data_IF_181228440237
#
_entry.id   IF_181228440237
#
_cell.length_a   1.000
_cell.length_b   1.000
_cell.length_c   1.000
_cell.angle_alpha   90.00
_cell.angle_beta   90.00
_cell.angle_gamma   90.00
#
_symmetry.space_group_name_H-M   'P 1'
#
loop_
_entity.id
_entity.type
_entity.pdbx_description
1 polymer ?
#
# COMPACT_ATOMS: atom_id res chain seq x y z
N UNK A 1 13.68 10.96 14.13
CA UNK A 1 13.17 11.04 15.05
C UNK A 1 12.40 12.25 14.94
N UNK A 2 13.27 13.41 14.24
CA UNK A 2 12.35 14.55 14.07
C UNK A 2 11.29 14.58 13.07
N UNK A 3 11.40 14.18 12.25
CA UNK A 3 10.21 13.70 11.03
C UNK A 3 9.21 13.01 11.56
N UNK A 4 9.47 11.87 12.20
CA UNK A 4 8.34 10.90 13.02
C UNK A 4 7.28 12.02 13.83
N UNK A 5 8.08 12.84 14.84
CA UNK A 5 7.65 13.78 15.52
C UNK A 5 6.69 14.79 15.13
N UNK A 6 7.27 15.84 13.88
CA UNK A 6 6.30 16.54 12.72
C UNK A 6 5.16 15.50 12.46
N UNK A 7 5.07 14.48 11.91
CA UNK A 7 4.27 13.65 10.85
C UNK A 7 3.19 13.56 11.78
N UNK A 8 3.66 13.02 13.43
CA UNK A 8 2.75 12.49 14.06
C UNK A 8 2.06 13.69 15.15
N UNK A 9 2.46 15.00 15.69
CA UNK A 9 1.84 15.77 15.57
C UNK A 9 1.09 16.51 14.29
N UNK A 10 1.45 16.49 13.20
CA UNK A 10 0.58 16.54 12.49
C UNK A 10 -1.04 15.91 12.05
N UNK A 11 -0.71 14.57 12.27
CA UNK A 11 -1.79 13.63 12.38
C UNK A 11 -2.62 13.95 13.30
N UNK A 12 -1.99 14.19 14.31
CA UNK A 12 -3.18 15.02 15.87
C UNK A 12 -3.99 16.11 15.63
N UNK A 13 -3.07 16.80 15.76
CA UNK A 13 -3.73 18.36 14.80
C UNK A 13 -4.39 18.18 13.92
N UNK A 14 -5.04 17.68 12.79
CA UNK A 14 -5.57 17.47 12.03
C UNK A 14 -6.21 16.08 12.03
N UNK A 15 -6.79 15.75 12.47
CA UNK A 15 -7.59 14.72 12.80
C UNK A 15 -8.83 14.53 12.71
N UNK A 16 -9.57 14.10 11.66
CA UNK A 16 -10.54 14.40 11.08
C UNK A 16 -11.78 13.60 11.29
N UNK A 17 -13.05 13.69 12.21
CA UNK A 17 -14.14 12.68 12.64
C UNK A 17 -15.53 13.47 11.88
N UNK A 18 -16.31 13.00 11.37
CA UNK A 18 -17.79 12.50 11.13
C UNK A 18 -18.83 11.88 11.60
N UNK A 19 -18.96 13.00 12.41
CA UNK A 19 -20.41 12.40 13.30
C UNK A 19 -21.51 11.55 12.24
N UNK A 20 -21.68 12.20 11.31
CA UNK A 20 -22.84 11.98 10.50
C UNK A 20 -22.51 10.96 9.73
N UNK A 21 -21.09 10.46 9.25
CA UNK A 21 -20.65 9.25 8.51
C UNK A 21 -20.17 8.22 9.77
N UNK A 22 -19.89 8.58 10.60
CA UNK A 22 -18.92 7.63 11.71
C UNK A 22 -17.87 7.27 10.90
N UNK A 23 -16.87 8.16 10.44
CA UNK A 23 -15.37 7.54 9.83
C UNK A 23 -14.83 8.10 10.48
N UNK A 24 -13.38 8.35 10.97
CA UNK A 24 -12.60 8.89 11.28
C UNK A 24 -11.59 8.79 10.38
N UNK A 25 -10.75 9.79 9.90
CA UNK A 25 -9.26 9.79 9.37
C UNK A 25 -7.96 10.61 9.74
N UNK A 26 -7.02 10.20 9.59
CA UNK A 26 -5.89 11.02 9.39
C UNK A 26 -6.50 12.58 8.82
N UNK A 27 -5.17 13.11 8.18
CA UNK A 27 -5.09 13.83 8.00
C UNK A 27 -5.04 13.85 5.91
N UNK A 28 -5.80 14.18 5.12
CA UNK A 28 -5.62 14.28 3.69
C UNK A 28 -5.08 15.66 3.45
N UNK A 29 -4.00 15.94 3.13
CA UNK A 29 -3.51 17.64 2.25
C UNK A 29 -4.10 17.82 1.21
N UNK A 30 -5.00 18.22 0.25
CA UNK A 30 -5.40 18.24 -1.18
C UNK A 30 -4.40 19.06 -1.61
N UNK A 31 -3.86 20.58 -1.03
CA UNK A 31 -3.30 21.08 -1.90
C UNK A 31 -2.60 21.87 -1.79
N UNK A 32 -1.41 22.70 -2.60
CA UNK A 32 -0.45 23.31 -1.80
C UNK A 32 -0.80 25.04 -0.71
N UNK A 33 -2.49 24.77 -0.66
CA UNK A 33 -2.94 25.66 0.54
C UNK A 33 -3.38 24.84 1.61
N UNK A 34 -2.70 23.76 2.08
CA UNK A 34 -3.30 22.94 2.83
C UNK A 34 -4.19 22.49 3.44
N UNK A 35 -5.49 23.15 2.28
CA UNK A 35 -6.61 22.72 2.69
C UNK A 35 -6.90 21.04 3.14
N UNK A 36 -7.57 20.45 4.20
CA UNK A 36 -8.29 19.14 4.45
C UNK A 36 -9.03 18.85 3.21
N UNK A 37 -9.44 17.20 2.92
CA UNK A 37 -10.18 16.87 2.20
C UNK A 37 -11.50 16.50 3.26
N UNK A 38 -12.58 16.54 2.50
CA UNK A 38 -13.48 15.58 3.37
C UNK A 38 -13.67 14.03 3.19
N UNK A 39 -12.77 13.49 3.03
CA UNK A 39 -12.26 12.14 2.10
C UNK A 39 -11.82 11.35 3.14
N UNK A 40 -12.55 10.20 3.55
CA UNK A 40 -11.46 8.92 4.34
C UNK A 40 -11.36 7.90 2.95
N UNK A 41 -10.09 7.78 2.63
CA UNK A 41 -9.56 6.45 1.87
C UNK A 41 -8.95 5.65 2.49
N UNK A 42 -9.61 4.22 2.02
CA UNK A 42 -8.91 3.19 2.90
C UNK A 42 -7.27 2.92 2.37
N UNK A 43 -7.15 2.70 1.25
CA UNK A 43 -5.54 2.77 0.72
C UNK A 43 -5.59 3.97 -0.63
N UNK A 44 -4.52 3.39 -1.32
CA UNK A 44 -4.01 4.29 -2.35
C UNK A 44 -3.37 5.57 -1.72
N UNK A 45 -4.37 7.04 -2.19
CA UNK A 45 -3.36 8.11 -1.58
C UNK A 45 -4.00 8.25 0.22
N UNK A 46 -4.56 8.58 0.52
CA UNK A 46 -5.59 8.01 1.90
C UNK A 46 -5.06 7.35 2.92
N UNK A 47 -4.83 5.87 2.75
CA UNK A 47 -4.22 4.71 3.43
C UNK A 47 -4.27 4.82 4.71
N UNK A 48 -5.92 5.61 5.17
CA UNK A 48 -6.25 5.71 6.48
C UNK A 48 -5.73 5.01 7.62
N UNK A 49 -6.66 3.12 7.07
CA UNK A 49 -6.05 2.48 8.50
C UNK A 49 -4.29 1.71 8.76
N UNK A 50 -3.44 2.50 6.86
CA UNK A 50 -2.15 1.89 7.42
C UNK A 50 -1.94 3.26 8.43
N UNK A 51 -2.32 4.38 8.36
CA UNK A 51 -1.43 5.72 9.21
C UNK A 51 -2.18 5.18 10.49
N UNK A 52 -3.29 4.56 10.67
CA UNK A 52 -3.91 4.61 12.11
C UNK A 52 -3.04 3.65 12.77
N UNK A 53 -2.66 2.60 12.21
CA UNK A 53 -1.44 1.25 12.35
C UNK A 53 0.00 1.70 13.11
N UNK A 54 0.48 3.05 11.93
CA UNK A 54 1.27 3.79 11.97
C UNK A 54 2.02 4.60 13.26
N UNK A 55 0.53 4.94 13.54
CA UNK A 55 -0.06 6.35 14.49
C UNK A 55 0.05 5.15 16.14
N UNK A 56 -0.76 3.95 15.88
CA UNK A 56 -0.60 3.15 16.99
C UNK A 56 0.62 2.86 17.63
N UNK A 57 1.50 2.15 16.81
CA UNK A 57 2.90 1.37 17.11
C UNK A 57 3.49 2.39 17.80
N UNK A 58 3.84 3.31 17.06
CA UNK A 58 4.80 4.34 17.23
C UNK A 58 4.07 5.17 18.51
N UNK A 59 2.87 5.93 18.55
CA UNK A 59 2.37 5.90 20.12
C UNK A 59 2.76 5.06 21.29
N UNK A 60 2.42 4.05 21.25
CA UNK A 60 2.88 2.77 22.23
C UNK A 60 4.38 3.32 22.47
N UNK A 61 5.08 3.28 21.30
CA UNK A 61 6.31 2.85 21.59
C UNK A 61 6.97 4.87 22.29
N UNK A 62 6.82 5.59 21.98
CA UNK A 62 6.93 6.62 22.52
C UNK A 62 6.24 7.43 23.46
N UNK A 63 5.21 6.44 24.03
CA UNK A 63 3.92 6.69 24.81
C UNK A 63 3.03 7.81 24.75
N UNK A 64 2.61 8.00 23.23
CA UNK A 64 1.64 9.45 23.11
C UNK A 64 0.61 8.73 22.92
N UNK A 65 -0.16 9.11 24.11
CA UNK A 65 -1.43 8.38 24.43
C UNK A 65 -2.64 9.31 23.54
N UNK A 66 -2.12 10.36 22.66
CA UNK A 66 -3.43 10.84 21.92
C UNK A 66 -3.14 10.29 20.68
N UNK A 67 -1.84 9.75 20.06
CA UNK A 67 -1.74 8.47 18.62
C UNK A 67 -2.71 7.65 18.76
N UNK A 68 -2.10 6.70 19.72
CA UNK A 68 -2.83 5.31 20.34
C UNK A 68 -4.53 5.65 20.46
N UNK A 69 -5.05 6.90 21.24
CA UNK A 69 -6.42 7.03 21.06
C UNK A 69 -6.70 7.29 19.63
N UNK A 70 -6.32 8.09 18.93
CA UNK A 70 -6.81 8.20 17.55
C UNK A 70 -6.48 7.18 16.27
N UNK A 71 -5.62 6.06 16.66
CA UNK A 71 -5.07 4.93 15.90
C UNK A 71 -7.06 4.51 16.53
N UNK A 72 -7.35 4.04 17.47
CA UNK A 72 -8.51 3.32 18.02
C UNK A 72 -9.82 3.79 17.31
N UNK A 73 -9.82 4.62 17.71
CA UNK A 73 -11.33 5.83 16.91
C UNK A 73 -11.44 5.28 15.34
N UNK A 74 -10.27 4.94 14.50
CA UNK A 74 -10.22 4.91 13.47
C UNK A 74 -10.44 3.44 13.14
N UNK A 75 -9.74 2.71 13.70
CA UNK A 75 -10.49 1.36 13.95
C UNK A 75 -11.53 0.49 13.76
N UNK A 76 -11.89 1.33 15.00
CA UNK A 76 -13.28 0.92 15.59
C UNK A 76 -14.20 1.82 14.42
N UNK A 77 -14.30 2.83 13.89
CA UNK A 77 -14.99 3.78 12.94
C UNK A 77 -15.28 2.53 12.10
N UNK A 78 -14.00 2.25 11.29
CA UNK A 78 -13.96 1.31 10.12
C UNK A 78 -14.64 -0.41 10.39
N UNK A 79 -14.60 -1.00 11.47
CA UNK A 79 -15.07 -2.17 11.79
C UNK A 79 -16.81 -1.96 11.93
N UNK A 80 -17.18 -0.78 12.31
CA UNK A 80 -18.37 -0.61 12.78
C UNK A 80 -19.33 -0.29 11.38
N UNK A 81 -18.79 0.50 10.78
CA UNK A 81 -19.39 1.59 9.28
C UNK A 81 -18.38 1.07 7.91
N UNK A 82 -17.51 0.89 8.10
CA UNK A 82 -16.21 0.51 6.70
C UNK A 82 -16.28 -0.48 6.24
N UNK A 83 -18.04 -0.81 5.94
CA UNK A 83 -18.31 -2.11 4.92
C UNK A 83 -19.15 -2.25 4.19
N UNK A 84 -18.97 -2.20 3.06
CA UNK A 84 -20.14 -2.51 1.99
C UNK A 84 -21.29 -3.53 2.62
N UNK A 85 -22.58 -4.25 2.20
CA UNK A 85 -23.36 -5.18 2.14
C UNK A 85 -22.62 -6.48 1.79
N UNK A 86 -21.23 -6.96 0.85
CA UNK A 86 -21.25 -7.75 0.56
C UNK A 86 -19.96 -7.88 1.65
N UNK A 87 -19.53 -7.02 1.97
CA UNK A 87 -18.14 -7.08 2.96
C UNK A 87 -16.72 -6.85 2.56
N UNK A 88 -16.62 -5.81 1.44
CA UNK A 88 -15.19 -5.26 0.85
C UNK A 88 -15.52 -3.79 1.76
N UNK A 89 -14.14 -3.18 1.61
CA UNK A 89 -14.24 -1.90 2.25
C UNK A 89 -15.20 -1.12 1.51
N UNK A 90 -15.62 0.30 2.35
CA UNK A 90 -16.18 1.76 1.78
C UNK A 90 -15.16 2.06 1.52
N UNK A 91 -14.31 2.26 -0.16
CA UNK A 91 -12.97 2.47 -0.26
C UNK A 91 -12.84 3.88 0.17
N UNK A 92 -13.73 4.84 -0.43
CA UNK A 92 -13.37 6.01 -0.66
C UNK A 92 -14.59 6.85 -0.02
N UNK A 93 -14.90 7.34 1.61
CA UNK A 93 -15.96 8.35 1.66
C UNK A 93 -15.81 9.50 2.06
N UNK A 94 -16.90 10.21 1.27
CA UNK A 94 -17.03 11.77 1.35
C UNK A 94 -17.61 12.50 2.14
N UNK A 95 -17.44 12.90 3.36
CA UNK A 95 -17.82 13.26 4.35
C UNK A 95 -18.94 14.40 4.55
N UNK A 96 -18.67 15.45 3.74
CA UNK A 96 -19.70 16.26 3.67
C UNK A 96 -20.95 16.33 2.58
N UNK A 97 -20.83 15.23 1.74
CA UNK A 97 -21.31 14.70 1.15
C UNK A 97 -22.40 13.64 1.19
N UNK A 98 -22.28 12.90 2.58
CA UNK A 98 -22.47 12.17 2.76
C UNK A 98 -22.57 10.39 2.25
N UNK A 99 -21.84 10.71 1.02
CA UNK A 99 -21.82 9.93 0.07
C UNK A 99 -20.38 8.41 0.14
N UNK A 100 -20.57 7.28 -0.78
CA UNK A 100 -19.73 6.18 -0.91
C UNK A 100 -19.54 6.13 -2.28
N UNK A 101 -18.58 5.87 -2.49
CA UNK A 101 -18.12 5.04 -3.81
C UNK A 101 -18.54 3.67 -3.89
N UNK A 102 -19.41 3.74 -4.81
CA UNK A 102 -19.60 2.17 -5.41
C UNK A 102 -18.89 1.37 -6.19
N UNK A 103 -17.65 1.97 -6.61
CA UNK A 103 -16.55 1.26 -7.58
C UNK A 103 -15.08 0.29 -6.48
N UNK A 104 -15.09 -0.53 -6.50
CA UNK A 104 -13.72 -1.18 -5.76
C UNK A 104 -12.66 -0.96 -6.43
N UNK A 105 -11.24 -0.84 -5.92
CA UNK A 105 -10.56 -0.96 -6.77
C UNK A 105 -9.57 -2.17 -6.00
N UNK A 106 -8.60 -3.52 -6.69
CA UNK A 106 -8.20 -4.37 -5.81
C UNK A 106 -6.89 -3.85 -5.25
N UNK A 107 -6.64 -2.44 -5.78
CA UNK A 107 -5.09 -2.12 -4.53
C UNK A 107 -5.59 -1.26 -3.23
N UNK A 108 -6.61 -0.52 -3.73
CA UNK A 108 -7.42 -0.22 -2.34
C UNK A 108 -7.93 -0.87 -1.15
N UNK A 109 -8.43 -1.95 -1.66
CA UNK A 109 -8.84 -3.24 -1.05
C UNK A 109 -7.68 -4.15 -0.41
N UNK A 110 -6.41 -4.19 -1.01
CA UNK A 110 -5.74 -5.03 -0.49
C UNK A 110 -4.64 -4.21 0.26
N UNK A 111 -4.56 -2.92 0.15
CA UNK A 111 -3.68 -1.89 1.03
C UNK A 111 -4.52 -1.81 2.01
N UNK A 112 -5.76 -1.74 2.39
CA UNK A 112 -6.83 -1.73 4.00
C UNK A 112 -6.51 -3.05 4.56
N UNK A 113 -6.84 -4.39 3.62
CA UNK A 113 -6.48 -6.01 4.49
C UNK A 113 -5.00 -5.98 4.73
N UNK A 114 -3.80 -5.73 4.36
CA UNK A 114 -2.16 -5.29 4.55
C UNK A 114 -2.19 -4.52 6.08
N UNK A 115 -2.71 -3.55 6.13
CA UNK A 115 -2.71 -2.45 7.46
C UNK A 115 -3.40 -3.29 8.47
N UNK A 116 -4.32 -3.59 8.19
CA UNK A 116 -5.41 -4.92 9.53
C UNK A 116 -4.87 -5.50 9.64
N UNK A 117 -3.86 -6.73 8.66
CA UNK A 117 -3.17 -8.10 9.12
C UNK A 117 -1.50 -7.49 9.67
N UNK A 118 -0.99 -6.08 9.48
CA UNK A 118 -0.27 -5.66 10.44
C UNK A 118 -0.60 -5.45 11.79
N UNK A 119 -1.86 -4.38 12.07
CA UNK A 119 -3.08 -4.15 12.96
C UNK A 119 -2.85 -5.96 13.90
N UNK A 120 -3.60 -6.82 13.47
CA UNK A 120 -3.83 -7.77 14.05
C UNK A 120 -2.64 -8.27 14.59
N UNK A 121 -1.76 -8.37 13.66
CA UNK A 121 -0.13 -9.24 14.31
C UNK A 121 0.43 -8.05 15.12
N UNK A 122 0.29 -6.79 15.38
CA UNK A 122 1.27 -6.25 16.31
C UNK A 122 0.18 -6.21 17.28
N UNK A 123 -1.58 -6.61 17.70
CA UNK A 123 -1.98 -6.81 18.92
C UNK A 123 -1.86 -7.74 19.56
N UNK A 124 -1.62 -9.31 18.54
CA UNK A 124 -1.52 -10.54 19.18
C UNK A 124 -0.23 -10.55 19.71
N UNK A 125 0.29 -9.76 19.44
CA UNK A 125 2.13 -9.81 19.90
C UNK A 125 2.43 -9.00 21.29
N UNK A 126 1.19 -8.23 21.55
CA UNK A 126 1.00 -7.38 22.76
C UNK A 126 -0.05 -8.26 23.64
N UNK A 127 -0.44 -9.23 22.98
CA UNK A 127 -1.36 -10.19 23.86
C UNK A 127 -2.73 -9.85 23.85
N UNK A 128 -3.44 -8.46 22.52
CA UNK A 128 -4.81 -8.13 22.43
C UNK A 128 -4.87 -9.02 21.37
N UNK A 129 -6.75 -9.35 21.75
CA UNK A 129 -7.32 -10.15 20.69
C UNK A 129 -8.19 -9.19 20.10
N UNK A 130 -8.74 -9.27 18.68
CA UNK A 130 -9.77 -8.52 17.96
C UNK A 130 -10.52 -9.66 16.80
N UNK A 131 -11.41 -10.73 17.67
CA UNK A 131 -11.82 -11.78 16.87
C UNK A 131 -12.87 -11.34 15.77
N UNK A 132 -13.83 -9.66 15.86
CA UNK A 132 -14.33 -9.16 15.01
C UNK A 132 -13.44 -9.01 13.43
N UNK A 133 -12.45 -8.09 13.88
CA UNK A 133 -11.47 -7.66 12.84
C UNK A 133 -10.85 -9.02 12.11
N UNK A 134 -10.81 -10.16 12.83
CA UNK A 134 -10.12 -11.23 12.37
C UNK A 134 -10.83 -12.04 11.01
N UNK A 135 -12.44 -11.84 11.93
CA UNK A 135 -13.68 -12.73 11.16
C UNK A 135 -13.61 -11.96 9.75
N UNK A 136 -13.36 -10.45 9.75
CA UNK A 136 -13.93 -9.37 8.30
C UNK A 136 -12.73 -9.45 8.01
N UNK A 137 -11.38 -9.40 8.06
CA UNK A 137 -10.25 -9.60 7.51
C UNK A 137 -10.04 -11.30 6.40
N UNK A 138 -10.76 -12.56 7.41
CA UNK A 138 -10.84 -13.50 6.88
C UNK A 138 -11.91 -13.62 5.40
N UNK A 139 -12.89 -13.30 6.03
CA UNK A 139 -13.84 -12.97 5.17
C UNK A 139 -13.32 -12.44 3.64
N UNK A 140 -12.68 -11.43 3.95
CA UNK A 140 -12.48 -10.54 2.35
C UNK A 140 -11.00 -11.02 2.18
N UNK A 141 -10.61 -11.81 2.31
CA UNK A 141 -9.13 -12.97 1.79
C UNK A 141 -10.01 -13.54 1.25
N UNK A 142 -10.87 -14.45 1.71
CA UNK A 142 -11.70 -15.24 0.55
C UNK A 142 -12.27 -15.00 -0.69
N UNK A 143 -13.29 -13.43 -0.35
CA UNK A 143 -13.42 -12.75 -1.85
C UNK A 143 -12.52 -12.67 -2.07
N UNK A 144 -11.34 -12.80 -2.08
CA UNK A 144 -10.12 -12.30 -2.73
C UNK A 144 -9.82 -13.52 -3.27
N UNK A 145 -9.94 -14.48 -2.86
CA UNK A 145 -10.00 -16.29 -4.10
C UNK A 145 -11.10 -16.33 -4.70
N UNK A 146 -12.16 -15.41 -4.46
CA UNK A 146 -13.21 -15.52 -5.52
C UNK A 146 -13.42 -14.86 -6.51
N UNK A 147 -12.48 -14.00 -6.39
CA UNK A 147 -12.23 -12.27 -7.59
C UNK A 147 -11.28 -12.86 -8.41
N UNK A 148 -10.34 -13.64 -7.81
CA UNK A 148 -8.64 -13.79 -8.80
C UNK A 148 -9.66 -14.46 -10.01
N UNK A 149 -8.88 -14.58 -11.11
CA UNK A 149 -8.95 -15.18 -12.39
C UNK A 149 -8.22 -16.29 -12.43
N UNK A 150 -8.77 -16.48 -13.85
CA UNK A 150 -8.32 -17.91 -13.96
C UNK A 150 -6.63 -17.91 -14.48
N UNK A 151 -6.19 -17.01 -14.38
CA UNK A 151 -5.11 -16.48 -14.97
C UNK A 151 -4.06 -16.50 -13.95
N UNK A 152 -4.13 -15.81 -12.94
CA UNK A 152 -3.58 -15.61 -11.04
C UNK A 152 -3.80 -13.85 -11.63
N UNK A 153 -4.70 -13.72 -12.20
CA UNK A 153 -4.76 -11.86 -12.11
C UNK A 153 -5.61 -11.56 -11.14
N UNK A 154 -5.72 -10.00 -10.93
CA UNK A 154 -7.02 -9.56 -10.11
C UNK A 154 -7.83 -8.37 -11.39
N UNK A 155 -8.63 -8.55 -11.32
CA UNK A 155 -9.54 -6.91 -12.49
C UNK A 155 -9.34 -5.61 -11.11
N UNK A 156 -8.68 -4.54 -11.97
CA UNK A 156 -8.37 -3.37 -11.20
C UNK A 156 -9.61 -3.04 -10.94
N UNK A 157 -10.49 -2.62 -11.23
CA UNK A 157 -12.06 -2.01 -10.77
C UNK A 157 -13.17 -2.64 -10.91
N UNK A 158 -13.78 -2.73 -10.12
CA UNK A 158 -15.18 -3.97 -9.39
C UNK A 158 -16.16 -3.67 -8.80
N UNK A 159 -17.59 -4.28 -8.74
CA UNK A 159 -18.32 -3.44 -7.87
C UNK A 159 -18.76 -4.79 -6.77
N UNK A 160 -19.28 -4.41 -6.01
CA UNK A 160 -20.43 -5.22 -5.02
C UNK A 160 -21.09 -6.84 -5.12
N UNK A 161 -20.86 -6.28 -6.18
CA UNK A 161 -21.55 -7.97 -7.16
C UNK A 161 -20.84 -8.64 -7.78
N UNK A 162 -19.44 -8.36 -7.44
CA UNK A 162 -18.33 -8.88 -8.39
C UNK A 162 -18.42 -8.61 -10.12
N UNK A 163 -19.87 -7.87 -10.72
CA UNK A 163 -19.45 -7.21 -11.79
C UNK A 163 -17.93 -6.48 -12.11
N UNK A 164 -17.49 -7.00 -13.33
CA UNK A 164 -16.08 -6.23 -13.39
C UNK A 164 -15.93 -4.55 -13.92
N UNK A 165 -15.30 -3.70 -13.41
CA UNK A 165 -15.53 -2.53 -14.33
C UNK A 165 -14.47 -2.22 -14.73
N UNK A 166 -12.67 -2.67 -14.55
CA UNK A 166 -11.71 -2.48 -15.44
C UNK A 166 -11.15 -3.93 -15.16
N UNK A 167 -10.78 -4.70 -15.89
CA UNK A 167 -10.00 -5.76 -16.03
C UNK A 167 -8.95 -6.15 -16.14
N UNK A 168 -8.47 -4.39 -16.33
CA UNK A 168 -6.79 -4.57 -15.81
C UNK A 168 -5.94 -5.18 -14.93
N UNK A 169 -5.26 -5.97 -15.40
CA UNK A 169 -4.09 -6.60 -14.16
C UNK A 169 -3.25 -6.41 -13.29
N UNK A 170 -2.96 -4.99 -13.79
CA UNK A 170 -1.40 -4.44 -13.49
C UNK A 170 -1.63 -3.54 -12.12
N UNK A 171 -2.82 -3.76 -11.44
CA UNK A 171 -2.40 -3.81 -10.14
C UNK A 171 -2.90 -5.12 -9.17
N UNK A 172 -2.82 -6.11 -9.75
CA UNK A 172 -2.33 -7.78 -9.30
C UNK A 172 -1.27 -7.99 -7.79
N UNK A 173 -0.44 -7.12 -8.40
CA UNK A 173 0.90 -7.62 -7.36
C UNK A 173 0.79 -6.78 -5.74
N UNK A 174 -0.29 -6.09 -5.81
CA UNK A 174 -0.96 -5.69 -4.18
C UNK A 174 -1.61 -6.52 -3.88
N UNK A 175 -2.72 -7.41 -4.21
CA UNK A 175 -3.34 -8.38 -3.83
C UNK A 175 -2.14 -10.03 -3.15
N UNK A 176 -1.09 -9.78 -3.60
CA UNK A 176 0.08 -10.66 -3.29
C UNK A 176 0.47 -10.93 -1.71
N UNK A 177 0.38 -9.23 -1.09
CA UNK A 177 1.00 -8.81 -0.14
C UNK A 177 -0.18 -9.32 0.76
N UNK A 178 -1.54 -9.09 1.10
CA UNK A 178 -2.52 -9.72 2.13
C UNK A 178 -2.52 -10.86 2.31
N UNK A 179 -2.47 -11.44 0.99
CA UNK A 179 -2.37 -13.18 1.05
C UNK A 179 -1.50 -13.87 1.45
N UNK A 180 -0.23 -13.54 1.19
CA UNK A 180 0.94 -13.92 1.92
C UNK A 180 1.01 -13.95 3.72
N UNK A 181 0.56 -12.78 4.01
CA UNK A 181 0.36 -12.21 5.22
C UNK A 181 -1.23 -13.11 5.71
N UNK A 182 -1.85 -13.39 5.06
CA UNK A 182 -2.97 -14.02 5.99
C UNK A 182 -3.01 -15.39 5.94
N UNK A 183 -2.17 -15.97 4.92
CA UNK A 183 -1.12 -17.79 5.28
C UNK A 183 -0.47 -17.21 6.18
N UNK A 184 0.37 -16.24 6.37
CA UNK A 184 0.87 -16.64 7.76
C UNK A 184 0.50 -16.13 8.99
N UNK A 185 -0.75 -15.45 9.05
CA UNK A 185 -1.28 -15.05 10.24
C UNK A 185 -2.45 -16.58 10.44
N UNK A 186 -3.58 -16.98 9.34
CA UNK A 186 -4.49 -17.89 9.57
C UNK A 186 -4.34 -19.02 9.52
N UNK A 187 -2.93 -19.46 8.71
CA UNK A 187 -2.26 -20.92 8.39
C UNK A 187 -3.10 -21.31 7.37
N UNK A 188 -4.37 -20.56 6.23
CA UNK A 188 -4.85 -21.03 5.35
C UNK A 188 -4.45 -21.40 3.80
N UNK A 189 -3.54 -22.26 3.66
CA UNK A 189 -2.74 -22.63 2.85
C UNK A 189 -3.49 -22.51 1.03
N UNK A 190 -4.63 -21.71 1.27
CA UNK A 190 -5.12 -21.00 -0.01
C UNK A 190 -4.95 -20.08 -0.60
N UNK A 191 -4.58 -19.03 0.47
CA UNK A 191 -3.98 -17.90 0.44
C UNK A 191 -2.60 -17.62 0.38
N UNK A 192 -1.80 -18.99 0.06
CA UNK A 192 -0.49 -18.73 0.19
C UNK A 192 -0.73 -19.39 -1.60
N UNK A 193 -1.36 -21.06 -1.64
CA UNK A 193 -1.84 -20.88 -3.51
C UNK A 193 -2.00 -19.94 -4.05
N UNK A 194 -3.34 -18.68 -4.33
CA UNK A 194 -3.37 -17.79 -4.66
C UNK A 194 -2.46 -16.58 -4.67
N UNK A 195 -1.16 -16.68 -3.84
CA UNK A 195 -0.74 -15.43 -4.08
C UNK A 195 0.91 -16.22 -4.90
N UNK A 196 0.62 -17.48 -4.71
CA UNK A 196 1.88 -17.85 -6.03
C UNK A 196 1.18 -17.82 -7.30
N UNK A 197 -0.23 -17.94 -7.58
CA UNK A 197 -0.85 -17.77 -8.95
C UNK A 197 -0.63 -16.67 -9.06
N UNK A 198 -0.73 -15.30 -8.29
CA UNK A 198 -0.63 -13.69 -8.74
C UNK A 198 1.26 -13.86 -9.44
N UNK A 199 2.20 -14.29 -8.93
CA UNK A 199 3.00 -13.65 -9.01
C UNK A 199 3.88 -14.96 -10.49
N UNK A 200 2.83 -15.91 -10.32
CA UNK A 200 2.91 -16.42 -11.94
C UNK A 200 2.31 -16.01 -12.70
N UNK A 201 1.41 -15.22 -12.59
CA UNK A 201 0.89 -14.08 -13.71
C UNK A 201 1.94 -12.84 -14.03
N UNK A 202 2.38 -12.57 -12.45
CA UNK A 202 3.61 -11.13 -12.33
C UNK A 202 4.09 -11.33 -13.49
N UNK A 203 5.05 -12.63 -13.40
CA UNK A 203 6.42 -13.19 -14.02
C UNK A 203 5.78 -13.06 -15.65
N UNK A 204 5.18 -13.46 -16.40
CA UNK A 204 5.21 -13.91 -17.14
C UNK A 204 4.19 -12.24 -17.98
N UNK A 205 3.34 -11.45 -17.16
CA UNK A 205 2.78 -10.46 -18.14
C UNK A 205 3.20 -9.06 -17.98
N UNK A 206 4.02 -9.30 -16.52
CA UNK A 206 4.94 -7.81 -16.21
C UNK A 206 6.05 -8.00 -16.49
N UNK A 207 6.91 -8.92 -15.41
CA UNK A 207 8.32 -9.08 -15.04
C UNK A 207 9.30 -9.39 -16.62
N UNK A 208 9.02 -9.84 -17.22
CA UNK A 208 9.07 -10.72 -18.67
C UNK A 208 9.56 -9.98 -19.25
N UNK A 209 8.33 -8.97 -19.53
CA UNK A 209 8.18 -7.89 -20.56
C UNK A 209 8.73 -6.78 -19.96
N UNK A 210 8.87 -6.47 -19.21
CA UNK A 210 9.13 -4.94 -18.73
C UNK A 210 8.14 -4.69 -18.66
N UNK A 211 6.63 -4.49 -18.42
CA UNK A 211 5.76 -4.14 -18.56
C UNK A 211 5.15 -3.76 -17.63
N UNK A 212 5.15 -2.74 -16.53
CA UNK A 212 4.91 -2.59 -15.52
C UNK A 212 3.51 -1.23 -15.48
N UNK A 213 2.26 -1.45 -15.61
CA UNK A 213 1.32 -0.81 -16.18
C UNK A 213 -0.18 -0.91 -14.76
N UNK A 214 -0.97 0.52 -14.95
CA UNK A 214 -2.05 0.46 -14.23
C UNK A 214 -2.11 0.54 -12.66
N UNK A 215 -1.12 0.74 -11.79
CA UNK A 215 -1.23 0.42 -10.60
C UNK A 215 -2.14 1.89 -9.77
N UNK A 216 -1.42 2.91 -10.22
CA UNK A 216 -2.19 4.02 -10.12
C UNK A 216 -4.03 3.56 -10.21
N UNK A 217 -4.68 4.31 -10.07
CA UNK A 217 -6.44 3.92 -9.93
C UNK A 217 -6.29 5.46 -11.10
N UNK A 218 -5.94 6.63 -11.59
CA UNK A 218 -6.46 7.57 -12.44
C UNK A 218 -6.00 7.56 -13.88
N UNK A 219 -4.74 6.79 -14.03
CA UNK A 219 -4.16 6.48 -15.23
C UNK A 219 -4.26 4.88 -15.53
N UNK A 220 -3.71 4.92 -16.67
CA UNK A 220 -4.20 3.24 -17.65
C UNK A 220 -2.52 3.20 -18.79
N UNK A 221 -1.38 3.62 -17.74
CA UNK A 221 -0.40 3.60 -18.68
C UNK A 221 1.10 2.63 -17.51
N UNK A 222 2.43 3.05 -18.03
CA UNK A 222 3.48 2.30 -17.35
C UNK A 222 3.17 3.12 -15.96
N UNK A 223 4.14 2.61 -15.03
CA UNK A 223 4.24 3.16 -13.66
C UNK A 223 4.69 2.47 -12.83
N UNK A 224 5.46 3.65 -12.29
CA UNK A 224 6.97 3.25 -11.24
C UNK A 224 5.91 1.84 -9.81
N UNK A 225 4.67 2.30 -9.53
CA UNK A 225 4.30 1.88 -8.20
C UNK A 225 3.88 0.43 -8.49
N UNK A 226 3.58 -0.11 -10.05
CA UNK A 226 3.52 -1.30 -10.55
C UNK A 226 4.35 -2.20 -10.53
N UNK A 227 5.78 -1.63 -10.97
CA UNK A 227 7.38 -2.11 -10.74
C UNK A 227 7.44 -2.19 -9.34
N UNK A 228 7.00 -1.58 -8.48
CA UNK A 228 7.53 -1.78 -6.82
C UNK A 228 6.55 -2.48 -6.15
N UNK A 229 5.28 -2.59 -6.22
CA UNK A 229 4.61 -3.49 -5.79
C UNK A 229 5.07 -4.79 -6.57
N UNK A 230 5.10 -5.19 -7.82
CA UNK A 230 5.82 -6.53 -8.55
C UNK A 230 7.00 -6.93 -7.92
N UNK A 231 7.82 -6.62 -7.16
CA UNK A 231 9.22 -6.41 -6.93
C UNK A 231 8.94 -6.72 -5.16
N UNK A 232 7.98 -6.49 -4.71
CA UNK A 232 7.69 -6.29 -3.15
C UNK A 232 6.50 -7.89 -2.95
N UNK A 233 5.71 -8.14 -4.03
CA UNK A 233 5.29 -9.32 -4.04
C UNK A 233 6.33 -10.58 -4.34
N UNK A 234 7.31 -10.29 -5.00
CA UNK A 234 8.18 -11.58 -5.01
C UNK A 234 8.53 -11.55 -3.84
N UNK A 235 9.36 -10.62 -3.29
CA UNK A 235 10.30 -10.84 -1.97
C UNK A 235 9.22 -11.36 -1.10
N UNK A 236 7.54 -10.79 -0.61
CA UNK A 236 7.18 -11.61 -0.08
C UNK A 236 6.82 -13.00 -0.02
N UNK A 237 7.20 -13.80 -1.15
CA UNK A 237 6.79 -15.12 -1.42
C UNK A 237 8.26 -15.68 -1.50
N UNK A 238 9.46 -14.74 -1.77
CA UNK A 238 10.59 -15.62 -1.31
C UNK A 238 10.55 -15.45 0.29
N UNK A 239 9.97 -14.82 1.29
CA UNK A 239 10.00 -14.66 2.28
C UNK A 239 9.20 -15.97 3.09
N UNK A 240 8.23 -16.82 2.48
CA UNK A 240 7.19 -17.27 2.25
C UNK A 240 7.66 -19.27 2.21
N UNK A 241 8.94 -18.85 1.18
CA UNK A 241 9.05 -20.48 0.42
C UNK A 241 10.53 -20.74 0.67
N UNK A 242 11.03 -21.97 0.39
CA UNK A 242 11.92 -22.18 0.69
C UNK A 242 13.20 -22.61 -0.78
N UNK A 243 14.20 -22.94 -0.95
CA UNK A 243 15.31 -23.83 -1.63
C UNK A 243 14.73 -23.12 -3.03
N UNK A 244 14.48 -23.73 -4.27
CA UNK A 244 14.59 -23.70 -5.59
C UNK A 244 13.22 -22.22 -5.28
N UNK A 245 12.17 -22.63 -5.20
CA UNK A 245 10.96 -21.76 -5.21
C UNK A 245 10.98 -20.54 -4.54
N UNK A 246 11.92 -20.43 -3.05
CA UNK A 246 12.73 -19.20 -2.64
C UNK A 246 13.63 -18.28 -3.28
N UNK A 247 14.55 -19.15 -4.63
CA UNK A 247 15.36 -18.38 -4.99
C UNK A 247 14.74 -17.87 -6.61
N UNK A 248 13.98 -18.68 -7.19
CA UNK A 248 13.32 -17.79 -8.41
C UNK A 248 12.20 -16.50 -7.82
N UNK A 249 11.32 -16.36 -6.51
CA UNK A 249 10.98 -15.25 -6.01
C UNK A 249 11.89 -14.33 -6.06
N UNK A 250 13.24 -14.41 -5.63
CA UNK A 250 14.11 -13.77 -5.34
C UNK A 250 14.85 -12.98 -6.52
N UNK A 251 14.76 -14.12 -7.41
CA UNK A 251 15.11 -13.60 -8.82
C UNK A 251 14.36 -12.40 -9.34
N UNK A 252 12.97 -12.82 -9.19
CA UNK A 252 12.28 -12.15 -9.68
C UNK A 252 11.75 -10.75 -9.07
N UNK A 253 11.85 -10.34 -7.37
CA UNK A 253 11.84 -9.59 -6.84
C UNK A 253 12.82 -8.70 -7.45
N UNK A 254 14.65 -9.08 -7.37
CA UNK A 254 15.56 -8.05 -7.96
C UNK A 254 15.27 -7.53 -9.57
N UNK A 255 15.07 -8.39 -10.12
CA UNK A 255 14.65 -8.05 -11.89
C UNK A 255 13.50 -6.80 -11.51
N UNK A 256 12.59 -7.15 -10.96
CA UNK A 256 11.39 -5.70 -10.96
C UNK A 256 11.92 -4.43 -10.24
N UNK A 257 12.74 -4.88 -9.35
CA UNK A 257 13.17 -3.94 -8.57
C UNK A 257 14.58 -3.13 -9.21
N UNK A 258 15.39 -4.00 -10.46
CA UNK A 258 16.15 -2.94 -11.28
C UNK A 258 15.57 -1.87 -12.21
N UNK A 259 13.99 -2.50 -12.54
CA UNK A 259 13.13 -1.71 -13.44
C UNK A 259 12.35 -0.49 -12.13
N UNK A 260 12.07 -0.65 -11.01
CA UNK A 260 11.65 0.18 -10.52
C UNK A 260 12.41 1.45 -10.01
N UNK A 261 13.92 1.40 -9.54
CA UNK A 261 15.37 1.90 -9.39
C UNK A 261 14.86 2.76 -10.88
N UNK A 262 14.98 2.65 -11.72
CA UNK A 262 15.23 3.67 -13.55
C UNK A 262 14.06 4.59 -13.02
N UNK A 263 12.92 4.90 -12.43
CA UNK A 263 11.73 5.89 -12.35
C UNK A 263 12.42 7.08 -11.21
N UNK A 264 13.41 6.80 -10.30
CA UNK A 264 14.03 7.45 -9.09
C UNK A 264 15.26 8.25 -9.98
N UNK A 265 15.50 9.61 -9.54
CA UNK A 265 16.68 10.23 -9.57
C UNK A 265 17.34 10.29 -8.65
N UNK A 266 18.59 10.18 -9.22
CA UNK A 266 20.18 9.38 -8.91
C UNK A 266 20.79 10.69 -8.24
N UNK A 267 20.37 11.79 -9.18
CA UNK A 267 21.14 13.13 -8.83
C UNK A 267 20.35 14.34 -8.19
N UNK A 268 20.33 15.56 -7.98
CA UNK A 268 19.48 16.42 -7.98
C UNK A 268 19.46 17.06 -9.09
N UNK A 269 18.65 17.21 -9.66
CA UNK A 269 17.87 18.09 -10.80
C UNK A 269 18.50 19.49 -10.87
N UNK A 270 18.89 20.12 -11.63
CA UNK A 270 19.05 21.58 -11.45
C UNK A 270 18.01 22.41 -12.08
N UNK A 271 17.38 23.20 -11.24
CA UNK A 271 16.42 24.40 -11.54
C UNK A 271 17.18 25.50 -12.32
N UNK A 272 16.30 26.07 -13.02
CA UNK A 272 16.29 27.68 -13.46
C UNK A 272 16.34 28.68 -12.81
N UNK A 273 17.17 29.74 -12.50
CA UNK A 273 16.95 30.93 -11.71
C UNK A 273 15.35 31.49 -11.90
N UNK A 274 15.14 31.46 -10.56
CA UNK A 274 13.58 32.11 -10.21
C UNK A 274 12.69 30.61 -10.19
N UNK A 275 12.72 29.73 -10.78
CA UNK A 275 11.81 28.41 -10.58
C UNK A 275 11.75 28.41 -8.85
N UNK A 276 10.37 28.60 -8.30
CA UNK A 276 10.28 28.82 -6.40
C UNK A 276 11.19 27.51 -5.94
N UNK A 277 11.15 26.60 -6.37
CA UNK A 277 11.29 25.21 -5.80
C UNK A 277 13.00 25.27 -6.03
N UNK A 278 13.48 25.58 -6.44
CA UNK A 278 15.16 26.03 -7.01
C UNK A 278 15.42 26.85 -5.98
N UNK A 279 14.76 28.05 -5.88
CA UNK A 279 15.05 28.78 -5.39
C UNK A 279 15.14 28.65 -3.27
N UNK A 280 13.82 28.21 -3.24
CA UNK A 280 13.87 27.55 -1.97
C UNK A 280 14.86 26.14 -1.74
N UNK A 281 15.32 25.40 -2.55
CA UNK A 281 16.20 24.58 -2.70
C UNK A 281 16.64 22.75 -2.44
N UNK A 282 14.98 22.72 -3.01
CA UNK A 282 14.72 21.78 -3.13
C UNK A 282 15.81 20.81 -3.97
N UNK A 283 16.12 19.64 -3.11
CA UNK A 283 17.04 18.77 -3.47
C UNK A 283 15.61 17.11 -3.85
N UNK A 284 16.07 16.64 -5.46
CA UNK A 284 15.68 15.83 -5.91
C UNK A 284 16.21 14.41 -5.82
N UNK A 285 17.28 14.02 -5.63
CA UNK A 285 17.67 13.01 -5.37
C UNK A 285 16.97 12.40 -4.58
N UNK A 286 16.51 10.88 -4.90
CA UNK A 286 15.59 9.92 -4.19
C UNK A 286 14.13 10.21 -4.73
N UNK A 287 13.87 11.17 -4.81
CA UNK A 287 12.15 11.12 -5.61
C UNK A 287 12.13 10.67 -6.80
N UNK A 288 10.74 10.19 -7.32
CA UNK A 288 10.74 9.29 -8.76
C UNK A 288 9.48 10.14 -9.09
N UNK A 289 9.34 9.88 -10.60
CA UNK A 289 7.94 10.03 -11.70
C UNK A 289 7.03 8.88 -10.88
N UNK A 290 5.74 9.42 -11.03
CA UNK A 290 4.74 7.92 -10.44
C UNK A 290 4.41 7.66 -11.62
N UNK A 291 3.75 7.89 -12.86
CA UNK A 291 3.83 6.94 -14.33
C UNK A 291 4.31 8.00 -15.13
N UNK A 292 4.21 7.38 -16.36
CA UNK A 292 3.92 8.39 -17.90
C UNK A 292 2.61 9.13 -18.16
N UNK A 293 1.83 9.10 -17.45
CA UNK A 293 0.80 9.65 -17.59
C UNK A 293 0.80 10.72 -16.27
N UNK A 294 0.96 10.69 -15.25
CA UNK A 294 1.39 11.39 -14.20
C UNK A 294 2.56 11.98 -13.89
N UNK A 295 2.83 13.16 -14.11
CA UNK A 295 4.35 13.80 -14.76
C UNK A 295 4.77 14.64 -12.93
N UNK A 296 4.13 14.42 -12.04
CA UNK A 296 4.51 14.98 -10.86
C UNK A 296 5.46 14.08 -10.22
N UNK A 297 6.32 14.32 -9.36
CA UNK A 297 7.35 13.59 -8.57
C UNK A 297 7.18 13.45 -7.12
N UNK A 298 6.88 12.23 -6.41
CA UNK A 298 7.10 11.86 -5.02
C UNK A 298 7.94 11.00 -4.77
N UNK A 299 7.86 10.73 -3.21
CA UNK A 299 8.58 9.72 -2.77
C UNK A 299 8.32 8.55 -2.50
N UNK A 300 7.12 8.50 -2.82
CA UNK A 300 6.52 6.91 -2.65
C UNK A 300 7.59 5.47 -3.04
N UNK A 301 8.07 5.13 -2.17
CA UNK A 301 8.43 4.31 -1.60
C UNK A 301 7.95 2.66 -0.63
N UNK A 302 6.98 2.76 -0.45
CA UNK A 302 6.07 1.70 0.46
C UNK A 302 7.17 0.81 1.21
N UNK A 303 6.78 -0.45 1.18
CA UNK A 303 7.98 -1.35 1.79
C UNK A 303 9.57 -1.45 1.26
N UNK A 304 9.32 -0.45 -0.23
CA UNK A 304 10.69 -0.56 -1.08
C UNK A 304 12.39 -0.62 -0.37
N UNK A 305 12.01 -0.45 0.68
CA UNK A 305 13.36 0.14 0.97
C UNK A 305 14.07 -1.23 1.70
N UNK A 306 12.77 -1.47 2.56
CA UNK A 306 13.13 -3.38 3.05
C UNK A 306 13.47 -4.22 2.23
N UNK A 307 12.67 -4.25 0.93
CA UNK A 307 13.11 -5.06 -0.16
C UNK A 307 14.41 -4.87 -0.40
N UNK A 308 14.70 -3.45 -0.62
CA UNK A 308 16.06 -3.52 -1.40
C UNK A 308 17.18 -3.57 -0.45
N UNK A 309 17.26 -3.56 0.84
CA UNK A 309 17.80 -3.88 1.57
C UNK A 309 18.30 -5.48 1.75
N UNK A 310 16.59 -6.42 2.15
CA UNK A 310 17.35 -7.72 1.51
C UNK A 310 17.76 -7.91 0.23
N UNK A 311 17.81 -7.51 -0.83
CA UNK A 311 18.30 -7.96 -1.97
C UNK A 311 20.16 -7.57 -1.75
N UNK A 312 20.36 -6.47 -1.49
CA UNK A 312 21.43 -5.80 -0.94
C UNK A 312 22.29 -7.38 -0.41
N UNK A 313 21.41 -7.88 0.42
CA UNK A 313 21.91 -8.78 0.95
C UNK A 313 22.51 -10.37 0.70
N UNK A 314 20.91 -10.76 -0.09
CA UNK A 314 21.04 -11.79 -0.49
C UNK A 314 21.99 -12.08 -2.00
N UNK A 315 21.88 -11.36 -2.80
CA UNK A 315 23.00 -11.11 -4.10
C UNK A 315 23.95 -10.44 -3.40
N UNK A 316 24.38 -9.85 -2.51
CA UNK A 316 25.76 -9.18 -2.23
C UNK A 316 26.01 -7.98 -3.11
N UNK A 317 24.93 -7.33 -3.75
CA UNK A 317 24.61 -5.84 -4.44
C UNK A 317 24.66 -4.67 -3.44
N UNK A 318 25.91 -4.11 -3.44
CA UNK A 318 25.92 -2.91 -2.76
C UNK A 318 25.08 -1.86 -3.08
N UNK A 319 24.50 -1.76 -4.27
CA UNK A 319 24.34 -0.97 -4.99
C UNK A 319 22.17 -0.42 -4.48
N UNK A 320 21.68 -1.60 -4.23
CA UNK A 320 20.73 -1.74 -3.42
C UNK A 320 20.29 -1.20 -1.90
N UNK A 321 21.42 -1.37 -1.53
CA UNK A 321 21.92 -0.58 0.03
C UNK A 321 22.02 0.69 -0.30
N UNK A 322 22.84 1.10 -1.26
CA UNK A 322 23.40 2.71 -1.23
C UNK A 322 21.83 3.31 -1.58
N UNK A 323 20.99 2.47 -2.51
CA UNK A 323 19.68 3.45 -2.92
C UNK A 323 18.75 3.45 -2.10
N UNK A 324 18.68 2.53 -1.05
CA UNK A 324 17.78 2.15 0.13
C UNK A 324 18.29 3.34 0.95
N UNK A 325 19.40 3.80 0.96
CA UNK A 325 19.52 5.12 1.76
C UNK A 325 19.72 6.50 1.28
N UNK A 326 19.10 6.44 -0.12
CA UNK A 326 19.32 7.62 -1.13
C UNK A 326 17.37 8.01 -0.77
N UNK A 327 16.88 7.17 -1.12
CA UNK A 327 15.39 7.22 -0.86
C UNK A 327 14.58 7.29 0.72
N UNK A 328 15.52 6.99 1.12
CA UNK A 328 15.03 7.12 2.74
C UNK A 328 15.15 8.32 3.72
#
# INVERSE_FOLDING_TARGET
EKMKEVMSNFFVESFVGNTSTHYYSGVELRTATCDQTDVAEVGFVGRTLLNAFNALEYGEQQRRTDLVTNAYKIFDSYLQNGFSETGFFNEVVHYRRNFVESVHSIRRQSEGVYALLHFLNYERLQGRKHPEWEKRIKSMLDMFLRLQNKDGSFPRKFKDDFSIVDKSGGSTPSATLPLVMGYKYFKDKRYLASAKHTVEYLEKELISKSDYFSSTLDANCEDKEASLYASTAAYYLALATKGAERAHYAGLAREAAYFALSWYYTWDVPFAPGQMLGDLGLKTRGWGNVSVENNHIDVFIFDFADVLNWLAKEYNEKRFSDFSQVIS
#
